data_IF_544260107195
#
_entry.id   IF_544260107195
#
_cell.length_a   1.000
_cell.length_b   1.000
_cell.length_c   1.000
_cell.angle_alpha   90.00
_cell.angle_beta   90.00
_cell.angle_gamma   90.00
#
_symmetry.space_group_name_H-M   'P 1'
#
loop_
_entity.id
_entity.type
_entity.pdbx_description
1 polymer ?
#
# COMPACT_ATOMS: atom_id res chain seq x y z
N UNK A 1 4.78 12.19 -12.27
CA UNK A 1 4.19 11.02 -11.34
C UNK A 1 4.27 11.97 -9.49
N UNK A 2 3.34 12.26 -9.07
CA UNK A 2 3.47 12.71 -7.92
C UNK A 2 3.51 11.44 -6.87
N UNK A 3 4.19 11.24 -5.67
CA UNK A 3 3.67 10.54 -4.67
C UNK A 3 2.66 9.59 -4.00
N UNK A 4 1.06 10.29 -4.24
CA UNK A 4 0.14 9.83 -4.26
C UNK A 4 -0.48 8.93 -5.46
N UNK A 5 -0.14 9.43 -6.61
CA UNK A 5 -0.50 8.82 -7.91
C UNK A 5 0.56 7.42 -7.85
N UNK A 6 1.85 7.51 -7.46
CA UNK A 6 2.75 5.89 -7.30
C UNK A 6 1.75 5.25 -5.97
N UNK A 7 1.53 5.84 -4.74
CA UNK A 7 0.92 5.31 -3.57
C UNK A 7 -0.51 4.44 -4.43
N UNK A 8 -1.85 4.98 -5.09
CA UNK A 8 -3.04 4.67 -5.76
C UNK A 8 -2.29 3.39 -6.48
N UNK A 9 -1.33 3.75 -7.82
CA UNK A 9 -1.16 2.66 -8.49
C UNK A 9 -0.35 1.49 -8.13
N UNK A 10 0.66 1.10 -6.58
CA UNK A 10 0.72 -0.32 -6.10
C UNK A 10 -0.36 -0.17 -5.63
N UNK A 11 -1.58 0.28 -5.02
CA UNK A 11 -2.50 -0.14 -4.58
C UNK A 11 -3.48 -0.80 -5.36
N UNK A 12 -3.40 -0.34 -6.33
CA UNK A 12 -4.44 -1.05 -7.41
C UNK A 12 -4.14 -2.29 -7.54
N UNK A 13 -2.59 -2.44 -8.07
CA UNK A 13 -1.59 -3.49 -8.44
C UNK A 13 -2.01 -4.50 -7.01
N UNK A 14 -1.42 -3.86 -6.10
CA UNK A 14 -1.91 -5.00 -5.03
C UNK A 14 -3.55 -5.78 -4.67
N UNK A 15 -4.14 -4.68 -4.74
CA UNK A 15 -5.58 -5.35 -4.71
C UNK A 15 -5.90 -6.09 -6.27
N UNK A 16 -5.37 -5.95 -7.22
CA UNK A 16 -5.94 -7.01 -8.28
C UNK A 16 -5.33 -8.02 -7.94
N UNK A 17 -3.75 -8.03 -8.00
CA UNK A 17 -3.23 -9.56 -7.54
C UNK A 17 -3.76 -10.37 -6.01
N UNK A 18 -4.15 -9.61 -4.96
CA UNK A 18 -4.81 -10.23 -4.23
C UNK A 18 -6.58 -10.40 -4.33
N UNK A 19 -7.16 -9.69 -5.40
CA UNK A 19 -8.66 -9.54 -5.53
C UNK A 19 -9.04 -9.07 -3.94
N UNK A 20 -8.64 -8.04 -3.53
CA UNK A 20 -8.81 -7.07 -2.49
C UNK A 20 -9.76 -5.68 -2.42
N UNK A 21 -10.72 -5.24 -1.62
CA UNK A 21 -11.05 -4.32 -2.29
C UNK A 21 -10.21 -2.67 -1.59
N UNK A 22 -10.57 -1.93 -2.23
CA UNK A 22 -9.29 -0.51 -2.61
C UNK A 22 -9.32 -0.62 -0.86
N UNK A 23 -10.36 -0.33 -0.23
CA UNK A 23 -11.01 -0.05 1.62
C UNK A 23 -10.23 -1.46 2.25
N UNK A 24 -9.89 -2.54 1.73
CA UNK A 24 -9.50 -3.42 2.99
C UNK A 24 -7.94 -3.16 2.77
N UNK A 25 -7.45 -3.06 1.07
CA UNK A 25 -5.85 -2.71 1.10
C UNK A 25 -5.75 -1.26 1.95
N UNK A 26 -6.45 -0.61 2.26
CA UNK A 26 -6.44 0.76 2.87
C UNK A 26 -6.02 0.28 4.17
N UNK A 27 -6.99 -0.33 4.55
CA UNK A 27 -6.82 -0.81 6.35
C UNK A 27 -5.52 -1.61 6.25
N UNK A 28 -5.12 -2.25 5.38
CA UNK A 28 -3.84 -3.36 5.39
C UNK A 28 -2.95 -2.16 5.52
N UNK A 29 -2.95 -1.72 4.93
CA UNK A 29 -1.34 -0.96 4.33
C UNK A 29 -1.33 0.73 5.16
N UNK A 30 -2.65 1.06 5.69
CA UNK A 30 -2.09 2.70 6.56
C UNK A 30 -3.20 2.44 7.63
N UNK A 31 -3.67 1.31 8.24
CA UNK A 31 -4.52 1.62 9.69
C UNK A 31 -6.17 1.89 8.91
N UNK A 32 -6.03 2.45 8.22
CA UNK A 32 -7.29 3.45 7.82
C UNK A 32 -7.97 3.53 6.36
N UNK A 33 -8.96 3.02 6.57
CA UNK A 33 -10.18 1.93 5.26
C UNK A 33 -10.25 2.68 4.33
N UNK A 34 -10.40 4.76 4.65
CA UNK A 34 -10.75 5.63 4.11
C UNK A 34 -9.73 5.96 3.10
N UNK A 35 -8.13 6.25 3.89
CA UNK A 35 -7.10 6.77 2.98
C UNK A 35 -6.72 7.25 2.19
N UNK A 36 -6.47 6.09 1.73
CA UNK A 36 -6.46 5.82 -0.15
C UNK A 36 -7.50 6.33 -1.09
N UNK A 37 -8.77 6.31 -0.95
CA UNK A 37 -9.92 6.36 -0.84
C UNK A 37 -9.96 8.33 -1.13
N UNK A 38 -9.53 8.81 -0.45
CA UNK A 38 -9.21 10.48 0.64
C UNK A 38 -8.01 10.77 -0.36
N UNK A 39 -7.19 9.93 -0.66
CA UNK A 39 -5.80 10.17 -1.55
C UNK A 39 -6.39 10.19 -3.24
N UNK A 40 -6.68 9.80 -3.49
CA UNK A 40 -7.71 9.48 -4.74
C UNK A 40 -8.52 10.53 -5.22
N UNK A 41 -9.49 11.23 -4.05
CA UNK A 41 -10.02 12.46 -3.99
C UNK A 41 -9.39 13.40 -3.90
N UNK A 42 -7.73 13.61 -4.11
CA UNK A 42 -7.10 14.78 -4.21
C UNK A 42 -6.15 15.50 -2.69
N UNK A 43 -6.53 14.63 -1.45
CA UNK A 43 -5.66 14.37 -0.59
C UNK A 43 -4.80 14.69 -0.33
N UNK A 44 -3.98 15.16 0.55
CA UNK A 44 -2.41 15.20 0.35
C UNK A 44 -1.97 14.26 1.21
N UNK A 45 -0.87 13.18 1.04
CA UNK A 45 0.56 12.24 2.17
C UNK A 45 1.02 12.86 2.23
N UNK A 46 1.81 12.86 3.48
CA UNK A 46 3.08 13.37 4.02
C UNK A 46 3.69 12.21 3.61
N UNK A 47 5.24 12.73 3.29
CA UNK A 47 6.38 11.72 2.92
C UNK A 47 6.35 10.56 4.07
N UNK A 48 6.77 10.86 5.37
CA UNK A 48 6.75 9.42 6.09
C UNK A 48 5.26 8.32 6.22
N UNK A 49 4.09 8.84 6.18
CA UNK A 49 3.06 8.23 5.65
C UNK A 49 3.46 7.20 4.50
N UNK A 50 3.83 8.04 3.43
CA UNK A 50 4.16 7.30 1.94
C UNK A 50 5.53 6.26 2.01
N UNK A 51 5.71 6.60 2.89
CA UNK A 51 7.25 5.22 3.36
C UNK A 51 6.59 4.40 3.81
N UNK A 52 5.91 4.42 4.78
CA UNK A 52 5.68 3.26 5.49
C UNK A 52 4.76 2.26 4.79
N UNK A 53 3.73 3.24 3.89
CA UNK A 53 2.62 2.54 2.96
C UNK A 53 3.69 1.53 2.05
N UNK A 54 4.55 1.82 1.47
CA UNK A 54 5.43 1.33 0.83
C UNK A 54 6.47 0.50 0.92
N UNK A 55 6.99 0.57 2.32
CA UNK A 55 7.42 -0.33 2.90
C UNK A 55 7.01 -1.55 3.49
N UNK A 56 5.33 -1.16 3.99
CA UNK A 56 4.79 -2.44 3.71
C UNK A 56 4.04 -3.36 2.86
N UNK A 57 3.74 -2.81 1.79
CA UNK A 57 3.78 -2.93 -0.05
C UNK A 57 4.92 -4.00 -0.19
N UNK A 58 6.15 -3.26 0.30
CA UNK A 58 7.92 -4.46 -0.44
C UNK A 58 7.11 -6.01 0.52
N UNK A 59 6.59 -5.91 1.58
CA UNK A 59 7.29 -6.72 2.42
C UNK A 59 5.52 -7.44 2.10
N UNK A 60 4.29 -7.34 1.93
CA UNK A 60 3.36 -7.97 2.29
C UNK A 60 3.25 -8.90 0.46
N UNK A 61 3.28 -7.97 -0.75
CA UNK A 61 3.94 -8.02 -1.68
C UNK A 61 3.11 -9.56 -1.73
N UNK A 62 2.58 -9.70 -2.55
CA UNK A 62 2.39 -11.54 -3.33
C UNK A 62 3.26 -12.08 -3.77
N UNK A 63 3.59 -13.23 -3.86
CA UNK A 63 4.53 -14.15 -4.65
C UNK A 63 4.25 -14.35 -5.88
N UNK A 64 4.96 -14.30 -6.41
CA UNK A 64 4.44 -14.16 -8.12
C UNK A 64 3.73 -12.78 -8.71
N UNK A 65 3.69 -12.11 -8.24
CA UNK A 65 3.12 -10.47 -8.84
C UNK A 65 4.52 -10.24 -8.70
N UNK A 66 4.36 -9.42 -9.98
CA UNK A 66 4.99 -8.21 -10.66
C UNK A 66 5.00 -6.98 -9.65
N UNK A 67 6.43 -6.47 -9.71
CA UNK A 67 6.21 -4.70 -8.80
C UNK A 67 6.60 -3.79 -9.91
N UNK A 68 5.43 -2.64 -10.05
CA UNK A 68 5.11 -1.86 -11.14
C UNK A 68 6.92 -0.76 -11.20
N UNK A 69 7.27 -0.89 -12.32
CA UNK A 69 8.44 -0.40 -12.24
C UNK A 69 8.84 1.23 -12.61
N UNK A 70 6.90 2.38 -12.45
CA UNK A 70 6.98 3.31 -12.29
C UNK A 70 7.14 3.36 -10.71
N UNK A 71 7.23 2.58 -9.93
CA UNK A 71 7.29 2.82 -8.48
C UNK A 71 8.55 2.11 -8.09
N UNK A 72 9.70 2.71 -7.63
CA UNK A 72 11.36 2.25 -6.99
C UNK A 72 10.69 1.86 -5.60
N UNK A 73 10.48 0.42 -5.55
CA UNK A 73 10.28 -0.95 -4.14
C UNK A 73 11.22 -0.37 -3.40
N UNK A 74 11.14 0.62 -2.22
CA UNK A 74 12.05 0.76 -0.60
C UNK A 74 12.53 -1.06 -0.79
N UNK A 75 14.22 -0.11 -0.82
CA UNK A 75 14.77 -0.63 0.15
C UNK A 75 14.99 -0.85 1.75
N UNK A 76 14.40 -1.96 2.42
CA UNK A 76 13.65 -1.95 3.68
C UNK A 76 14.64 -1.27 4.74
N UNK A 77 13.97 -0.67 5.37
CA UNK A 77 14.51 -0.51 6.63
C UNK A 77 13.49 -1.03 7.60
N UNK A 78 13.50 -2.05 8.37
CA UNK A 78 12.51 -2.91 8.95
C UNK A 78 12.31 -1.97 10.13
N UNK A 79 11.19 -1.45 10.23
CA UNK A 79 10.26 -1.14 11.47
C UNK A 79 9.03 -1.88 11.62
N UNK A 80 8.82 -2.08 13.01
CA UNK A 80 7.65 -3.35 13.28
C UNK A 80 6.46 -3.26 13.44
N UNK A 81 5.97 -3.66 12.40
CA UNK A 81 4.45 -4.46 12.83
C UNK A 81 3.41 -3.64 12.87
N UNK A 82 2.54 -3.38 11.92
CA UNK A 82 1.11 -3.82 11.96
C UNK A 82 0.70 -4.67 11.98
N UNK A 83 -0.15 -5.12 12.82
CA UNK A 83 -0.53 -6.44 13.54
C UNK A 83 -0.95 -7.06 12.63
N UNK A 84 -0.47 -7.77 11.58
CA UNK A 84 -1.64 -8.76 10.69
C UNK A 84 -2.32 -9.52 11.48
N UNK A 85 -3.60 -8.86 11.38
CA UNK A 85 -4.87 -9.67 11.99
C UNK A 85 -5.47 -10.59 10.83
N UNK A 86 -4.23 -12.10 11.41
CA UNK A 86 -4.99 -13.24 10.89
C UNK A 86 -6.41 -13.20 11.31
N UNK A 87 -6.64 -13.85 10.05
CA UNK A 87 -8.41 -14.02 9.71
C UNK A 87 -8.90 -13.95 8.41
N UNK A 88 -8.58 -14.49 7.64
CA UNK A 88 -9.20 -14.48 6.49
C UNK A 88 -8.90 -16.08 5.69
N UNK A 89 -10.24 -16.81 6.77
CA UNK A 89 -10.59 -18.31 6.48
C UNK A 89 -11.38 -17.92 5.13
#
# INVERSE_FOLDING_TARGET
MTLRTKLLHIADAFADTRRLSRSRVSTLSLDQGSKLDQIANGADISTGRYERAMSWFSNNWPDGAEWPEEVSRPLVEAQPQFSAQEGLA
#
